data_IF_066594084335
#
_entry.id   IF_066594084335
#
_cell.length_a   1.000
_cell.length_b   1.000
_cell.length_c   1.000
_cell.angle_alpha   90.00
_cell.angle_beta   90.00
_cell.angle_gamma   90.00
#
_symmetry.space_group_name_H-M   'P 1'
#
loop_
_entity.id
_entity.type
_entity.pdbx_description
1 polymer ?
#
# COMPACT_ATOMS: atom_id res chain seq x y z
N UNK A 1 2.91 -9.86 -23.58
CA UNK A 1 2.69 -10.43 -22.59
C UNK A 1 3.01 -9.20 -21.36
N UNK A 2 2.08 -9.84 -20.42
CA UNK A 2 2.16 -8.69 -18.71
C UNK A 2 3.95 -9.04 -18.43
N UNK A 3 4.53 -8.22 -18.56
CA UNK A 3 5.60 -8.02 -17.44
C UNK A 3 5.50 -8.82 -16.03
N UNK A 4 4.45 -9.08 -15.38
CA UNK A 4 4.03 -9.15 -14.22
C UNK A 4 3.76 -11.01 -14.41
N UNK A 5 3.43 -11.92 -15.32
CA UNK A 5 3.25 -13.46 -15.40
C UNK A 5 4.68 -13.96 -15.19
N UNK A 6 4.82 -14.83 -14.42
CA UNK A 6 5.90 -15.76 -14.75
C UNK A 6 6.59 -16.10 -12.76
N UNK A 7 7.19 -17.00 -12.81
CA UNK A 7 7.47 -17.53 -11.74
C UNK A 7 9.02 -16.90 -11.47
N UNK A 8 9.11 -15.38 -12.07
CA UNK A 8 10.54 -14.84 -12.05
C UNK A 8 10.23 -12.78 -11.50
N UNK A 9 9.10 -13.21 -12.29
CA UNK A 9 8.66 -11.30 -12.23
C UNK A 9 9.22 -10.18 -11.29
N UNK A 10 9.14 -11.16 -9.83
CA UNK A 10 9.00 -10.35 -9.15
C UNK A 10 10.28 -10.26 -8.21
N UNK A 11 11.65 -10.83 -8.94
CA UNK A 11 12.45 -10.68 -8.78
C UNK A 11 13.77 -9.28 -8.83
N UNK A 12 14.29 -8.93 -8.02
CA UNK A 12 15.23 -7.73 -7.92
C UNK A 12 16.02 -7.29 -9.24
N UNK A 13 16.04 -7.98 -10.00
CA UNK A 13 16.96 -8.42 -11.66
C UNK A 13 16.10 -7.78 -12.49
N UNK A 14 14.68 -8.49 -12.18
CA UNK A 14 13.65 -8.22 -13.93
C UNK A 14 13.10 -6.99 -13.33
N UNK A 15 12.51 -6.31 -12.34
CA UNK A 15 12.39 -5.05 -11.91
C UNK A 15 13.57 -3.86 -12.15
N UNK A 16 14.99 -4.35 -12.10
CA UNK A 16 15.90 -2.97 -12.37
C UNK A 16 15.84 -3.14 -14.01
N UNK A 17 15.65 -4.35 -14.41
CA UNK A 17 16.04 -4.30 -16.08
C UNK A 17 14.81 -3.76 -16.26
N UNK A 18 13.62 -3.59 -16.20
CA UNK A 18 12.01 -3.37 -16.71
C UNK A 18 11.92 -1.70 -16.37
N UNK A 19 12.67 -1.43 -15.20
CA UNK A 19 12.99 -0.12 -14.85
C UNK A 19 13.95 0.62 -15.86
N UNK A 20 14.96 0.23 -15.70
CA UNK A 20 15.96 0.90 -17.33
C UNK A 20 15.62 1.01 -18.45
N UNK A 21 15.29 -0.61 -19.12
CA UNK A 21 14.30 0.07 -20.30
C UNK A 21 13.62 0.59 -20.81
N UNK A 22 12.37 0.92 -19.07
CA UNK A 22 11.34 1.75 -19.57
C UNK A 22 12.47 3.20 -19.59
N UNK A 23 13.23 3.77 -18.78
CA UNK A 23 13.95 4.88 -18.51
C UNK A 23 14.58 5.31 -20.16
N UNK A 24 15.39 4.27 -20.38
CA UNK A 24 16.23 4.69 -21.78
C UNK A 24 15.49 4.81 -23.07
N UNK A 25 14.64 3.81 -23.12
CA UNK A 25 13.25 4.25 -23.69
C UNK A 25 12.70 5.94 -23.99
N UNK A 26 12.18 6.21 -22.95
CA UNK A 26 12.12 7.74 -22.89
C UNK A 26 13.26 8.73 -22.56
N UNK A 27 14.55 8.45 -22.99
CA UNK A 27 15.53 9.23 -22.84
C UNK A 27 15.58 10.20 -21.29
N UNK A 28 15.07 9.33 -20.24
CA UNK A 28 15.25 9.66 -18.78
C UNK A 28 16.80 9.14 -18.06
N UNK A 29 17.68 9.95 -17.95
CA UNK A 29 18.81 9.96 -17.08
C UNK A 29 18.62 9.30 -16.34
N UNK A 30 19.20 8.42 -15.70
CA UNK A 30 18.88 7.86 -14.10
C UNK A 30 19.47 8.99 -12.75
N UNK A 31 20.14 9.84 -13.22
CA UNK A 31 21.15 10.88 -12.56
C UNK A 31 19.41 12.01 -12.40
N UNK A 32 18.74 12.06 -13.32
CA UNK A 32 17.72 12.98 -12.87
C UNK A 32 16.48 12.25 -12.39
N UNK A 33 16.00 10.56 -11.01
CA UNK A 33 15.27 10.23 -10.92
C UNK A 33 15.67 10.01 -9.41
N UNK A 34 14.67 10.15 -9.00
CA UNK A 34 14.73 9.61 -7.22
C UNK A 34 13.71 8.48 -7.45
N UNK A 35 14.65 7.80 -6.80
CA UNK A 35 13.91 6.30 -6.39
C UNK A 35 13.10 5.85 -4.90
N UNK A 36 12.17 5.52 -4.79
CA UNK A 36 11.29 5.02 -3.82
C UNK A 36 11.17 3.91 -3.80
N UNK A 37 11.94 3.22 -2.28
CA UNK A 37 12.04 1.72 -2.45
C UNK A 37 11.43 1.28 -0.99
N UNK A 38 10.46 0.74 -0.42
CA UNK A 38 10.16 0.52 0.90
C UNK A 38 10.29 -1.13 1.58
N UNK A 39 10.58 -1.79 0.73
CA UNK A 39 10.75 -3.46 1.07
C UNK A 39 12.29 -3.76 1.18
N UNK A 40 12.43 -4.79 1.72
CA UNK A 40 13.74 -5.26 2.25
C UNK A 40 13.96 -6.02 0.19
N UNK A 41 13.50 -6.59 0.05
CA UNK A 41 13.98 -7.46 -1.28
C UNK A 41 14.34 -5.89 -2.09
N UNK A 42 13.37 -4.36 -1.98
CA UNK A 42 13.92 -3.36 -2.70
C UNK A 42 14.92 -2.62 -1.91
N UNK A 43 15.33 -2.42 -0.84
CA UNK A 43 16.36 -1.64 -0.16
C UNK A 43 17.77 -2.39 -0.21
N UNK A 44 17.63 -4.25 0.40
CA UNK A 44 17.89 -4.71 0.95
C UNK A 44 19.92 -4.36 0.28
N UNK A 45 20.95 -4.80 1.07
CA UNK A 45 22.14 -4.38 0.68
C UNK A 45 22.66 -5.74 -0.43
N UNK A 46 22.17 -6.62 -0.30
CA UNK A 46 22.33 -7.86 -1.54
C UNK A 46 20.96 -7.96 -2.25
N UNK A 47 21.65 -7.99 -3.63
CA UNK A 47 20.54 -8.77 -4.57
C UNK A 47 19.12 -7.78 -4.20
N UNK A 48 19.20 -6.63 -3.78
CA UNK A 48 17.97 -5.97 -4.01
C UNK A 48 17.85 -4.95 -5.42
N UNK A 49 16.83 -4.18 -5.56
CA UNK A 49 17.02 -3.14 -6.85
C UNK A 49 17.60 -2.00 -6.37
N UNK A 50 17.73 -2.04 -5.22
CA UNK A 50 18.89 -0.71 -4.73
C UNK A 50 20.11 -0.83 -5.03
N UNK A 51 20.36 -2.33 -5.06
CA UNK A 51 21.68 -2.31 -4.62
C UNK A 51 22.64 -2.61 -5.98
N UNK A 52 21.39 -2.53 -7.13
CA UNK A 52 21.60 -3.08 -8.21
C UNK A 52 21.81 -1.56 -9.45
N UNK A 53 20.65 -0.80 -9.08
CA UNK A 53 21.04 0.66 -9.28
C UNK A 53 21.97 1.34 -8.69
N UNK A 54 22.53 1.10 -7.49
CA UNK A 54 24.07 1.74 -7.25
C UNK A 54 25.54 1.45 -7.41
N UNK A 55 25.14 0.30 -8.03
CA UNK A 55 25.86 -1.08 -8.58
C UNK A 55 26.37 0.76 -10.32
N UNK A 56 25.62 0.14 -10.79
CA UNK A 56 25.53 1.01 -12.30
C UNK A 56 25.18 2.69 -12.52
N UNK A 57 24.72 3.33 -10.96
CA UNK A 57 24.28 4.39 -11.25
C UNK A 57 24.48 5.07 -9.49
N UNK A 58 25.88 5.24 -9.34
CA UNK A 58 26.35 5.21 -7.83
C UNK A 58 26.09 7.40 -7.51
N UNK A 59 25.35 7.69 -8.15
CA UNK A 59 25.01 8.86 -8.18
C UNK A 59 23.62 9.20 -8.07
N UNK A 60 22.20 8.23 -7.84
CA UNK A 60 21.26 8.02 -7.65
C UNK A 60 20.83 8.44 -6.25
N UNK A 61 19.99 8.74 -5.76
CA UNK A 61 19.18 9.28 -4.62
C UNK A 61 18.15 8.05 -4.25
N UNK A 62 18.07 7.15 -3.22
CA UNK A 62 17.21 6.34 -3.09
C UNK A 62 16.95 6.53 -1.30
N UNK A 63 15.52 6.70 -1.38
CA UNK A 63 14.62 7.09 -0.75
C UNK A 63 13.54 5.83 -0.22
N UNK A 64 13.08 6.04 0.86
CA UNK A 64 11.49 5.21 1.21
C UNK A 64 10.40 5.45 1.11
N UNK A 65 9.52 5.06 0.55
CA UNK A 65 7.98 5.45 0.27
C UNK A 65 7.74 6.47 1.21
N UNK A 66 7.51 7.76 1.35
CA UNK A 66 7.21 8.31 2.50
C UNK A 66 5.44 7.39 2.24
N UNK A 67 4.72 7.21 1.72
CA UNK A 67 3.72 6.35 2.32
C UNK A 67 3.53 5.38 3.22
N UNK A 68 4.66 4.80 3.00
CA UNK A 68 5.19 3.44 3.86
C UNK A 68 5.29 4.09 5.31
N UNK A 69 6.69 4.93 5.16
CA UNK A 69 6.86 5.48 6.68
C UNK A 69 6.11 6.11 6.77
N UNK A 70 5.11 7.02 6.74
CA UNK A 70 3.95 7.53 7.12
C UNK A 70 2.90 6.17 7.69
N UNK A 71 2.67 5.06 7.01
CA UNK A 71 1.98 4.28 7.51
C UNK A 71 2.58 3.18 8.45
N UNK A 72 4.12 3.22 8.58
CA UNK A 72 4.41 2.30 9.40
C UNK A 72 4.76 3.44 10.92
N UNK A 73 4.81 4.47 10.86
CA UNK A 73 5.02 5.40 11.74
C UNK A 73 3.59 4.94 12.87
N UNK A 74 2.77 5.42 11.48
CA UNK A 74 0.97 5.37 12.82
C UNK A 74 0.69 4.37 13.15
N UNK A 75 1.43 3.32 12.70
CA UNK A 75 0.83 2.14 12.88
C UNK A 75 1.42 1.65 14.36
N UNK A 76 3.16 2.09 14.55
CA UNK A 76 3.92 1.63 15.88
C UNK A 76 3.10 2.66 16.70
N UNK A 77 2.66 3.98 16.63
CA UNK A 77 1.90 4.94 17.44
C UNK A 77 0.34 4.52 17.97
N UNK A 78 -0.24 3.92 16.64
CA UNK A 78 -1.35 2.74 17.29
C UNK A 78 -1.34 1.66 18.29
N UNK A 79 0.14 1.52 18.00
CA UNK A 79 0.70 0.04 19.18
C UNK A 79 0.67 0.61 20.82
N UNK A 80 1.37 1.86 20.83
CA UNK A 80 1.79 2.43 22.03
C UNK A 80 0.65 3.33 22.69
N UNK A 81 -0.40 3.64 21.46
CA UNK A 81 -1.67 4.45 22.18
C UNK A 81 -2.18 3.01 23.17
N UNK A 82 -2.23 1.62 21.94
CA UNK A 82 -3.42 0.34 22.47
C UNK A 82 -2.76 0.12 23.73
N UNK A 83 -1.61 0.40 24.06
CA UNK A 83 -0.73 -0.16 25.47
C UNK A 83 -1.13 0.97 26.44
N UNK A 84 -1.19 1.85 26.44
CA UNK A 84 -1.47 3.01 27.32
C UNK A 84 -3.13 3.19 27.71
N UNK A 85 -3.93 2.78 26.46
CA UNK A 85 -5.25 3.07 26.75
C UNK A 85 -6.14 2.16 26.46
N UNK A 86 -5.47 0.92 26.37
CA UNK A 86 -6.42 -0.50 26.42
C UNK A 86 -7.31 -0.07 25.01
N UNK A 87 -7.00 0.51 24.24
CA UNK A 87 -8.02 0.36 23.14
C UNK A 87 -6.98 0.75 21.66
N UNK A 88 -7.25 -0.03 20.76
CA UNK A 88 -7.28 0.10 19.55
C UNK A 88 -8.59 0.74 18.37
N UNK A 89 -7.61 1.82 17.93
CA UNK A 89 -8.46 2.79 16.77
C UNK A 89 -8.35 2.00 15.45
N UNK A 90 -7.84 1.33 14.77
CA UNK A 90 -7.98 0.35 13.98
C UNK A 90 -8.83 -0.62 13.99
N UNK A 91 -9.22 -1.23 15.63
CA UNK A 91 -10.03 -2.29 15.89
C UNK A 91 -11.50 -1.72 15.34
N UNK A 92 -11.95 -0.46 16.15
CA UNK A 92 -12.79 0.69 15.64
C UNK A 92 -13.10 0.63 14.76
N UNK A 93 -12.74 1.14 13.57
CA UNK A 93 -12.68 1.39 12.16
C UNK A 93 -12.72 -0.04 11.53
N UNK A 94 -12.36 -1.41 11.93
CA UNK A 94 -12.63 -2.42 11.18
C UNK A 94 -14.05 -2.71 11.57
N UNK A 95 -14.60 -2.95 12.87
CA UNK A 95 -16.00 -2.81 13.15
C UNK A 95 -17.55 -1.75 12.26
N UNK A 96 -16.77 -0.95 12.56
CA UNK A 96 -17.55 0.24 11.73
C UNK A 96 -17.25 -0.35 9.90
N UNK A 97 -16.61 -0.75 9.47
CA UNK A 97 -16.34 -0.76 8.15
C UNK A 97 -16.69 -2.42 8.31
N UNK A 98 -16.92 -3.23 9.01
CA UNK A 98 -17.88 -4.79 8.86
C UNK A 98 -19.80 -4.70 9.34
N UNK A 99 -19.85 -3.48 10.12
CA UNK A 99 -21.13 -2.66 10.58
C UNK A 99 -21.54 -2.19 8.73
N UNK A 100 -20.36 -1.27 7.93
CA UNK A 100 -21.21 -0.89 7.04
C UNK A 100 -21.59 -2.11 6.11
N UNK A 101 -20.21 -3.08 5.82
CA UNK A 101 -20.29 -4.26 4.79
C UNK A 101 -21.78 -4.87 5.50
N UNK A 102 -21.76 -5.41 6.65
CA UNK A 102 -23.10 -5.98 6.59
C UNK A 102 -24.57 -5.53 6.70
N UNK A 103 -24.41 -3.66 6.55
CA UNK A 103 -25.80 -2.93 6.92
C UNK A 103 -26.12 -2.95 4.93
N UNK A 104 -24.63 -2.65 3.90
CA UNK A 104 -25.14 -2.81 3.10
C UNK A 104 -25.78 -4.03 2.48
N UNK A 105 -25.56 -4.99 3.00
CA UNK A 105 -25.83 -6.42 2.61
C UNK A 105 -27.23 -6.53 2.74
N UNK A 106 -27.64 -5.61 3.61
CA UNK A 106 -28.99 -5.73 4.13
C UNK A 106 -30.34 -4.81 3.29
N UNK A 107 -30.04 -4.44 1.94
CA UNK A 107 -31.03 -3.67 0.88
C UNK A 107 -31.78 -4.25 1.00
N UNK A 108 -32.44 -5.09 1.57
CA UNK A 108 -33.80 -5.70 1.93
C UNK A 108 -34.65 -5.03 3.12
N UNK A 109 -33.77 -4.56 3.99
CA UNK A 109 -34.52 -4.45 5.52
C UNK A 109 -35.04 -2.77 5.48
N UNK A 110 -34.10 -1.74 4.41
CA UNK A 110 -34.51 -0.27 4.67
C UNK A 110 -35.51 0.28 3.46
N UNK A 111 -36.08 -0.78 2.23
CA UNK A 111 -37.23 -0.71 1.92
C UNK A 111 -38.23 -0.88 2.56
N UNK A 112 -38.63 -1.64 3.48
CA UNK A 112 -40.16 -1.35 4.73
C UNK A 112 -40.03 -0.51 5.72
N UNK A 113 -39.16 0.62 5.59
CA UNK A 113 -38.91 1.79 6.57
C UNK A 113 -39.25 3.00 5.79
N UNK A 114 -39.33 2.98 4.89
CA UNK A 114 -39.69 3.81 3.74
C UNK A 114 -40.98 4.05 2.95
N UNK A 115 -42.03 3.43 3.48
CA UNK A 115 -43.19 3.43 3.32
C UNK A 115 -44.14 4.26 4.39
N UNK A 116 -44.86 5.42 3.87
CA UNK A 116 -45.17 6.44 5.23
C UNK A 116 -46.29 5.82 5.66
N UNK A 117 -46.77 4.59 5.65
CA UNK A 117 -48.07 4.18 5.73
C UNK A 117 -48.11 3.11 7.27
N UNK A 118 -47.07 2.86 7.96
CA UNK A 118 -46.72 1.67 8.74
C UNK A 118 -46.97 2.53 10.30
N UNK A 119 -46.83 3.63 10.01
CA UNK A 119 -46.58 4.55 11.56
C UNK A 119 -48.24 5.00 12.17
N UNK A 120 -49.40 3.84 11.97
CA UNK A 120 -50.40 4.89 12.47
C UNK A 120 -51.23 3.69 13.10
N UNK A 121 -50.66 2.63 13.68
CA UNK A 121 -51.76 2.01 14.26
C UNK A 121 -51.32 1.37 15.99
N UNK A 122 -50.78 2.27 16.65
CA UNK A 122 -50.90 1.89 18.54
C UNK A 122 -52.51 0.84 18.93
#
# INVERSE_FOLDING_TARGET
MCPTSGPSCGTAEVIYQKTDEALQKNAIPWRNCVSLYNAPVNTGARNSIASRILKEHGSIYIHGCPCHIIHNTAKQAGLGFLEVCGFDPEDLTVDVGYWFKGSTNRKGYLTGMCSPNEMQKS
#
